data_IF_330214503982
#
_entry.id   IF_330214503982
#
_cell.length_a   1.000
_cell.length_b   1.000
_cell.length_c   1.000
_cell.angle_alpha   90.00
_cell.angle_beta   90.00
_cell.angle_gamma   90.00
#
_symmetry.space_group_name_H-M   'P 1'
#
loop_
_entity.id
_entity.type
_entity.pdbx_description
1 polymer ?
#
# COMPACT_ATOMS: atom_id res chain seq x y z
N UNK A 1 4.30 -19.02 1.13
CA UNK A 1 3.61 -17.77 0.42
C UNK A 1 3.87 -17.21 1.76
N UNK A 2 4.30 -15.84 1.70
CA UNK A 2 4.32 -14.67 2.13
C UNK A 2 3.31 -13.64 2.57
N UNK A 3 2.28 -13.95 3.71
CA UNK A 3 1.41 -13.38 3.83
C UNK A 3 0.91 -12.31 4.95
N UNK A 4 1.85 -12.77 5.85
CA UNK A 4 1.90 -12.10 7.32
C UNK A 4 2.55 -10.73 7.78
N UNK A 5 2.62 -10.33 8.96
CA UNK A 5 3.88 -9.89 9.57
C UNK A 5 5.11 -10.80 9.98
N UNK A 6 4.56 -12.06 10.43
CA UNK A 6 5.42 -13.44 10.89
C UNK A 6 5.86 -13.81 9.63
N UNK A 7 6.25 -13.97 8.82
CA UNK A 7 6.18 -14.37 7.39
C UNK A 7 7.52 -13.39 6.69
N UNK A 8 6.93 -12.15 6.95
CA UNK A 8 7.45 -10.69 6.22
C UNK A 8 9.01 -10.52 7.48
N UNK A 9 8.49 -11.10 8.52
CA UNK A 9 10.16 -10.67 9.71
C UNK A 9 10.71 -11.99 9.07
N UNK A 10 10.10 -13.29 8.97
CA UNK A 10 10.86 -14.41 9.06
C UNK A 10 12.20 -14.13 7.50
N UNK A 11 11.64 -13.42 6.33
CA UNK A 11 12.36 -13.38 5.24
C UNK A 11 13.20 -12.46 5.43
N UNK A 12 12.85 -11.22 5.83
CA UNK A 12 14.07 -10.33 6.18
C UNK A 12 14.68 -10.71 6.93
N UNK A 13 14.67 -11.72 7.94
CA UNK A 13 15.87 -12.37 9.07
C UNK A 13 16.60 -13.25 8.33
N UNK A 14 16.43 -14.01 7.60
CA UNK A 14 16.95 -15.75 7.11
C UNK A 14 18.61 -14.68 6.25
N UNK A 15 18.01 -14.11 5.56
CA UNK A 15 19.42 -13.04 5.08
C UNK A 15 19.93 -11.51 5.75
N UNK A 16 20.25 -11.27 6.89
CA UNK A 16 20.14 -10.08 6.95
C UNK A 16 21.50 -9.11 5.88
N UNK A 17 20.75 -8.73 4.89
CA UNK A 17 21.26 -8.02 3.87
C UNK A 17 20.44 -7.06 3.43
N UNK A 18 20.81 -5.73 2.82
CA UNK A 18 20.07 -4.74 2.71
C UNK A 18 19.33 -5.33 1.03
N UNK A 19 19.93 -6.02 0.58
CA UNK A 19 19.59 -6.83 -0.88
C UNK A 19 18.37 -7.94 -0.39
N UNK A 20 17.73 -8.40 0.83
CA UNK A 20 17.06 -9.03 0.81
C UNK A 20 15.99 -8.07 2.02
N UNK A 21 14.98 -7.71 0.87
CA UNK A 21 14.35 -6.72 1.07
C UNK A 21 13.01 -7.04 0.23
N UNK A 22 11.35 -6.42 0.67
CA UNK A 22 10.14 -6.78 0.40
C UNK A 22 9.45 -5.61 -0.51
N UNK A 23 8.62 -6.07 -1.51
CA UNK A 23 7.63 -5.43 -2.10
C UNK A 23 6.50 -4.91 -0.88
N UNK A 24 6.56 -3.96 0.11
CA UNK A 24 5.34 -4.05 0.55
C UNK A 24 3.87 -3.63 -0.35
N UNK A 25 2.80 -4.32 -0.17
CA UNK A 25 1.77 -4.50 -1.12
C UNK A 25 0.99 -3.69 -0.44
N UNK A 26 -0.13 -2.84 0.19
CA UNK A 26 -0.98 -2.41 1.27
C UNK A 26 -2.02 -3.05 0.69
N UNK A 27 -2.76 -3.25 -0.41
CA UNK A 27 -4.01 -4.08 -0.98
C UNK A 27 -3.93 -5.29 -0.91
N UNK A 28 -2.79 -5.62 -1.33
CA UNK A 28 -2.44 -7.37 -0.53
C UNK A 28 -2.15 -7.76 0.49
N UNK A 29 -1.60 -7.05 1.61
CA UNK A 29 -0.80 -7.47 3.34
C UNK A 29 -2.23 -7.27 3.90
N UNK A 30 -3.62 -6.38 3.53
CA UNK A 30 -4.54 -5.74 3.63
C UNK A 30 -5.34 -7.26 3.25
N UNK A 31 -5.54 -8.13 2.25
CA UNK A 31 -6.75 -9.06 1.95
C UNK A 31 -6.69 -10.06 3.32
N UNK A 32 -6.28 -9.99 4.15
CA UNK A 32 -6.50 -10.65 5.51
C UNK A 32 -6.66 -9.39 6.53
N UNK A 33 -8.07 -8.77 7.01
CA UNK A 33 -8.13 -8.09 7.61
C UNK A 33 -7.34 -8.20 9.45
N UNK A 34 -6.96 -9.37 9.47
CA UNK A 34 -6.42 -9.87 10.88
C UNK A 34 -4.32 -8.78 10.67
N UNK A 35 -4.33 -8.47 9.18
CA UNK A 35 -3.29 -7.94 9.31
C UNK A 35 -3.32 -6.06 8.99
N UNK A 36 -2.51 -6.12 10.31
CA UNK A 36 -2.80 -4.11 10.94
C UNK A 36 -1.80 -3.70 9.74
N UNK A 37 -1.89 -3.52 8.47
CA UNK A 37 -1.55 -3.04 7.65
C UNK A 37 -0.27 -1.34 8.04
N UNK A 38 -1.08 -0.82 8.58
CA UNK A 38 -0.09 0.82 9.25
C UNK A 38 0.97 0.15 10.02
N UNK A 39 0.83 -0.65 10.92
CA UNK A 39 2.02 -1.03 11.80
C UNK A 39 2.57 -2.27 11.09
N UNK A 40 2.63 -2.73 10.12
CA UNK A 40 3.30 -3.88 9.27
C UNK A 40 4.37 -2.51 8.28
N UNK A 41 3.40 -1.58 8.01
CA UNK A 41 4.60 -0.57 7.20
C UNK A 41 5.19 0.17 7.69
N UNK A 42 4.79 0.72 9.06
CA UNK A 42 5.40 1.58 9.81
C UNK A 42 6.53 0.59 10.39
N UNK A 43 6.66 -0.86 11.02
CA UNK A 43 7.82 -1.64 11.25
C UNK A 43 9.07 -1.63 10.23
N UNK A 44 8.54 -2.06 8.79
CA UNK A 44 9.36 -2.58 7.74
C UNK A 44 9.75 -1.71 7.33
N UNK A 45 8.92 -0.35 7.07
CA UNK A 45 9.90 0.44 6.87
C UNK A 45 11.43 1.43 7.40
N UNK A 46 11.02 1.52 9.14
CA UNK A 46 11.80 1.64 10.04
C UNK A 46 13.19 0.61 9.96
N UNK A 47 12.84 -0.46 9.69
CA UNK A 47 13.66 -1.33 9.62
C UNK A 47 14.78 -1.66 8.01
N UNK A 48 14.14 -0.31 7.40
CA UNK A 48 14.77 -0.32 6.12
C UNK A 48 14.72 -1.72 5.24
N UNK A 49 13.83 -1.92 4.99
CA UNK A 49 13.93 -3.36 4.12
C UNK A 49 12.65 -3.30 3.47
N UNK A 50 12.04 -2.02 2.73
CA UNK A 50 11.01 -1.72 1.87
C UNK A 50 11.62 -0.37 1.14
N UNK A 51 12.75 -1.12 -0.23
CA UNK A 51 12.80 0.12 -0.94
C UNK A 51 11.56 0.17 -2.38
N UNK A 52 10.71 -0.51 -2.60
CA UNK A 52 9.36 -0.34 -3.47
C UNK A 52 7.88 -0.31 -2.77
N UNK A 53 7.07 0.55 -2.47
CA UNK A 53 6.28 -0.07 -2.05
C UNK A 53 4.61 0.02 -3.17
N UNK A 54 3.88 -0.83 -3.01
CA UNK A 54 2.55 -0.62 -4.10
C UNK A 54 1.39 -0.61 -2.72
N UNK A 55 0.97 0.79 -3.55
CA UNK A 55 0.16 1.65 -2.72
C UNK A 55 -1.38 1.72 -3.43
N UNK A 56 -2.21 0.88 -2.66
CA UNK A 56 -3.14 0.43 -3.35
C UNK A 56 -4.39 0.41 -1.98
N UNK A 57 -5.75 0.91 -2.84
CA UNK A 57 -6.87 0.17 -1.67
C UNK A 57 -7.62 -0.63 -2.17
N UNK A 58 -8.47 -1.52 -1.38
CA UNK A 58 -9.22 -2.67 -1.36
C UNK A 58 -10.72 -2.26 -0.52
N UNK A 59 -11.66 -2.53 -0.75
CA UNK A 59 -12.72 -2.60 -0.49
C UNK A 59 -13.28 -3.96 0.26
N UNK A 60 -13.82 -4.48 1.76
CA UNK A 60 -14.03 -5.10 2.05
C UNK A 60 -15.66 -5.48 1.33
N UNK A 61 -16.33 -6.52 1.17
CA UNK A 61 -17.60 -7.11 1.14
C UNK A 61 -18.38 -7.31 2.81
N UNK A 62 -19.54 -6.61 2.70
CA UNK A 62 -20.44 -6.61 4.17
C UNK A 62 -20.54 -7.99 4.51
N UNK A 63 -20.36 -9.13 3.15
CA UNK A 63 -21.22 -10.51 3.05
C UNK A 63 -20.11 -11.60 3.60
N UNK A 64 -18.84 -11.58 3.51
CA UNK A 64 -17.85 -12.39 3.53
C UNK A 64 -16.42 -11.62 4.78
N UNK A 65 -15.72 -12.00 5.31
CA UNK A 65 -14.98 -11.84 5.94
C UNK A 65 -13.33 -11.60 5.72
N UNK A 66 -13.38 -12.50 4.26
CA UNK A 66 -12.27 -11.39 3.17
C UNK A 66 -12.42 -11.59 2.34
N UNK A 67 -13.83 -11.26 1.63
CA UNK A 67 -13.71 -10.91 0.02
C UNK A 67 -14.00 -9.51 -0.22
N UNK A 68 -13.37 -9.07 -1.08
CA UNK A 68 -12.69 -7.63 -1.56
C UNK A 68 -12.96 -7.49 -2.67
N UNK A 69 -12.96 -6.08 -3.41
CA UNK A 69 -13.07 -5.64 -4.69
C UNK A 69 -11.61 -4.96 -4.84
N UNK A 70 -10.97 -4.23 -5.92
CA UNK A 70 -10.00 -3.32 -5.93
C UNK A 70 -10.55 -1.89 -6.03
N UNK A 71 -10.28 -1.40 -4.93
CA UNK A 71 -10.79 0.10 -4.72
C UNK A 71 -10.40 1.47 -5.42
N UNK A 72 -10.85 2.41 -5.50
CA UNK A 72 -10.15 3.44 -6.21
C UNK A 72 -9.10 4.27 -4.83
N UNK A 73 -8.03 4.94 -4.63
CA UNK A 73 -7.11 5.10 -3.67
C UNK A 73 -7.92 5.43 -2.60
N UNK A 74 -8.83 6.73 -2.99
CA UNK A 74 -9.21 7.94 -2.03
C UNK A 74 -10.29 7.03 -0.74
N UNK A 75 -9.68 7.09 0.69
CA UNK A 75 -9.45 6.69 1.62
C UNK A 75 -11.73 6.08 1.52
N UNK A 76 -11.95 7.27 1.81
CA UNK A 76 -13.59 6.97 1.82
C UNK A 76 -14.31 5.99 1.15
N UNK A 77 -13.74 5.60 -0.34
CA UNK A 77 -14.25 4.46 -1.19
C UNK A 77 -13.82 3.14 -0.71
N UNK A 78 -12.25 3.06 0.22
CA UNK A 78 -11.93 1.63 0.43
C UNK A 78 -11.85 1.33 1.46
N UNK A 79 -11.09 0.70 2.16
CA UNK A 79 -11.37 0.02 3.35
C UNK A 79 -10.05 0.44 4.40
N UNK A 80 -9.13 0.76 3.44
CA UNK A 80 -7.67 1.45 4.21
C UNK A 80 -7.92 3.07 4.10
N UNK A 81 -7.33 3.39 5.00
CA UNK A 81 -6.81 5.17 5.37
C UNK A 81 -5.95 5.16 4.92
N UNK A 82 -5.82 5.93 3.44
CA UNK A 82 -4.72 5.70 3.22
C UNK A 82 -3.55 6.85 2.97
N UNK A 83 -4.28 8.15 4.51
CA UNK A 83 -3.42 8.93 5.12
C UNK A 83 -3.08 8.36 6.21
N UNK A 84 -3.50 7.31 6.81
CA UNK A 84 -2.74 6.47 7.75
C UNK A 84 -1.20 5.35 7.11
N UNK A 85 -1.47 4.91 6.08
CA UNK A 85 -0.49 4.39 5.92
C UNK A 85 0.89 4.93 4.88
N UNK A 86 0.53 6.14 3.91
CA UNK A 86 0.94 7.07 4.25
C UNK A 86 2.51 8.26 4.91
N UNK A 87 1.25 8.07 6.39
CA UNK A 87 1.53 8.59 7.20
C UNK A 87 2.98 7.81 7.78
N UNK A 88 2.37 6.43 7.93
CA UNK A 88 3.38 5.31 8.85
C UNK A 88 4.73 4.96 7.86
N UNK A 89 4.57 5.49 6.23
CA UNK A 89 6.09 5.11 5.47
C UNK A 89 6.79 6.67 5.65
N UNK A 90 5.91 8.20 5.95
CA UNK A 90 6.75 9.26 5.93
C UNK A 90 7.50 9.18 7.38
N UNK A 91 7.12 9.10 9.03
CA UNK A 91 7.52 8.97 10.12
C UNK A 91 8.23 8.41 10.44
N UNK A 92 8.58 6.89 9.56
CA UNK A 92 9.49 6.16 9.57
C UNK A 92 10.90 6.04 9.07
N UNK A 93 10.98 7.60 8.02
CA UNK A 93 11.89 7.55 7.25
C UNK A 93 12.13 6.28 5.77
N UNK A 94 10.66 6.23 4.97
CA UNK A 94 10.78 5.98 3.94
C UNK A 94 11.31 6.65 2.66
N UNK A 95 12.44 6.18 2.24
CA UNK A 95 13.03 7.03 0.72
C UNK A 95 12.69 6.07 -0.43
N UNK A 96 11.93 4.85 -0.66
CA UNK A 96 12.01 3.87 -1.67
C UNK A 96 10.75 4.92 -2.71
N UNK A 97 10.41 3.68 -3.86
CA UNK A 97 9.55 3.51 -4.77
C UNK A 97 8.35 3.65 -4.50
N UNK A 98 7.27 4.51 -4.89
CA UNK A 98 5.88 3.90 -4.67
C UNK A 98 5.03 4.03 -5.99
N UNK A 99 4.32 3.20 -5.90
CA UNK A 99 3.47 3.45 -7.65
C UNK A 99 1.94 2.79 -7.11
N UNK A 100 1.12 3.50 -7.52
CA UNK A 100 -0.33 3.35 -7.37
C UNK A 100 -0.98 2.26 -7.52
N UNK A 101 -0.36 1.56 -7.71
CA UNK A 101 -0.07 -0.24 -8.39
C UNK A 101 -1.46 -0.36 -9.43
N UNK A 102 -2.73 -0.89 -8.70
CA UNK A 102 -3.68 -1.14 -10.06
C UNK A 102 -5.04 0.02 -9.33
N UNK A 103 -5.44 0.50 -10.49
CA UNK A 103 -7.03 1.26 -10.80
C UNK A 103 -7.89 0.73 -11.59
N UNK A 104 -8.85 1.27 -11.46
CA UNK A 104 -10.45 0.48 -11.76
C UNK A 104 -10.48 1.02 -13.65
N UNK A 105 -10.99 -0.28 -14.28
CA UNK A 105 -11.30 1.04 -15.82
C UNK A 105 -12.35 1.60 -15.68
N UNK A 106 -12.18 2.95 -15.63
CA UNK A 106 -12.80 4.30 -15.99
C UNK A 106 -12.82 4.61 -17.20
N UNK A 107 -14.33 5.56 -17.45
CA UNK A 107 -14.03 6.57 -18.65
C UNK A 107 -13.94 5.76 -20.43
N UNK A 108 -14.53 4.65 -20.35
CA UNK A 108 -14.35 3.81 -21.35
C UNK A 108 -13.05 3.02 -21.81
N UNK A 109 -12.13 3.52 -20.93
CA UNK A 109 -11.24 2.80 -20.58
C UNK A 109 -11.20 1.26 -20.97
N UNK A 110 -9.98 0.44 -21.52
CA UNK A 110 -9.88 -0.64 -21.89
C UNK A 110 -8.60 -1.73 -21.93
N UNK A 111 -8.13 -2.70 -22.05
CA UNK A 111 -7.41 -3.71 -21.66
C UNK A 111 -7.11 -4.60 -20.59
N UNK A 112 -6.00 -4.70 -19.95
CA UNK A 112 -5.33 -5.49 -18.97
C UNK A 112 -6.02 -5.11 -17.73
N UNK A 113 -7.04 -5.94 -17.15
CA UNK A 113 -7.83 -5.73 -15.68
C UNK A 113 -7.03 -4.71 -14.81
N UNK A 114 -7.14 -3.79 -14.16
CA UNK A 114 -6.00 -2.93 -12.93
C UNK A 114 -4.86 -2.56 -13.39
N UNK A 115 -4.53 -2.45 -14.75
CA UNK A 115 -3.88 -1.51 -15.46
C UNK A 115 -3.79 -0.31 -16.50
N UNK A 116 -5.46 0.06 -16.69
CA UNK A 116 -5.64 1.17 -17.44
C UNK A 116 -4.70 2.73 -16.36
N UNK A 117 -4.95 3.36 -17.41
CA UNK A 117 -3.74 4.79 -17.66
C UNK A 117 -4.57 5.61 -15.98
N UNK A 118 -6.00 5.21 -16.38
CA UNK A 118 -6.94 6.89 -15.36
C UNK A 118 -6.87 6.77 -14.23
N UNK A 119 -7.51 5.62 -13.95
CA UNK A 119 -7.66 5.51 -12.02
C UNK A 119 -6.22 5.58 -11.82
N UNK A 120 -5.30 4.91 -12.07
CA UNK A 120 -3.78 4.58 -11.83
C UNK A 120 -3.21 6.28 -11.86
N UNK A 121 -3.25 7.14 -12.70
CA UNK A 121 -3.25 8.27 -12.32
C UNK A 121 -3.64 9.40 -11.43
N UNK A 122 -4.78 9.18 -11.58
CA UNK A 122 -5.78 9.18 -10.30
C UNK A 122 -4.86 9.46 -8.83
N UNK A 123 -4.96 7.66 -8.82
CA UNK A 123 -4.46 7.98 -7.55
C UNK A 123 -2.87 7.93 -7.08
N UNK A 124 -2.02 7.95 -8.34
CA UNK A 124 -0.63 8.33 -8.29
C UNK A 124 -1.02 10.19 -8.08
N UNK A 125 -1.71 10.84 -8.20
CA UNK A 125 -2.15 12.98 -7.91
C UNK A 125 -2.71 12.60 -6.15
N UNK A 126 -3.22 11.27 -6.21
CA UNK A 126 -4.15 11.49 -4.39
C UNK A 126 -2.48 11.33 -4.07
N UNK A 127 -2.11 10.07 -3.81
CA UNK A 127 -1.02 10.27 -3.38
C UNK A 127 -0.07 10.83 -2.91
N UNK A 128 0.71 11.20 -3.88
CA UNK A 128 1.40 12.95 -4.16
C UNK A 128 1.12 13.93 -2.98
N UNK A 129 -0.45 14.21 -3.29
CA UNK A 129 -1.04 15.15 -2.21
C UNK A 129 -1.12 14.58 -1.03
N UNK A 130 -1.03 13.93 -0.67
CA UNK A 130 -1.25 13.02 0.54
C UNK A 130 0.49 13.76 1.28
N UNK A 131 1.83 12.82 0.35
CA UNK A 131 2.74 13.37 0.76
C UNK A 131 3.70 14.59 0.86
N UNK A 132 2.90 15.53 0.00
CA UNK A 132 2.76 16.73 0.33
C UNK A 132 2.48 17.57 1.49
N UNK A 133 0.90 17.27 1.97
CA UNK A 133 0.89 17.36 3.24
C UNK A 133 1.31 17.01 4.61
N UNK A 134 1.59 15.74 4.31
CA UNK A 134 2.38 15.37 5.47
C UNK A 134 4.26 16.13 5.93
N UNK A 135 4.62 16.31 4.46
CA UNK A 135 6.26 17.14 4.39
C UNK A 135 5.55 18.66 5.25
N UNK A 136 4.25 19.49 4.52
CA UNK A 136 4.65 20.71 5.07
C UNK A 136 3.64 20.45 6.55
N UNK A 137 3.24 19.56 7.14
CA UNK A 137 2.30 19.37 8.57
C UNK A 137 4.02 19.34 9.23
N UNK A 138 5.39 18.65 8.90
CA UNK A 138 6.16 18.18 10.00
C UNK A 138 7.01 19.22 9.81
N UNK A 139 7.01 20.81 8.81
CA UNK A 139 7.60 21.57 9.17
C UNK A 139 7.46 22.58 10.32
#
# INVERSE_FOLDING_TARGET
>A
MVKNREDLDWICNVVDSPSNAITLCTGSIAEDPANNVYEIMAEFVKRDRIPFAHVRNIKFLPSGEKDFYEAPHMSEYGSLDMYKIMKAMYDNGFDGYIRPDHGRMIWGETGRPGYGLYDRALGASYLNGLWEALEKTNQ
#
